data_IF_294933409780
#
_entry.id   IF_294933409780
#
_cell.length_a   1.000
_cell.length_b   1.000
_cell.length_c   1.000
_cell.angle_alpha   90.00
_cell.angle_beta   90.00
_cell.angle_gamma   90.00
#
_symmetry.space_group_name_H-M   'P 1'
#
loop_
_entity.id
_entity.type
_entity.pdbx_description
1 polymer ?
#
# COMPACT_ATOMS: atom_id res chain seq x y z
N UNK A 1 26.42 5.58 6.80
CA UNK A 1 27.50 6.05 6.43
C UNK A 1 27.35 5.94 5.43
N UNK A 2 28.13 7.18 4.24
CA UNK A 2 27.67 7.08 2.75
C UNK A 2 28.66 5.80 2.23
N UNK A 3 29.08 4.96 2.69
CA UNK A 3 30.24 3.42 2.38
C UNK A 3 28.95 2.62 2.06
N UNK A 4 27.78 2.74 3.48
CA UNK A 4 26.52 1.61 3.12
C UNK A 4 25.70 1.68 1.99
N UNK A 5 25.37 2.86 1.48
CA UNK A 5 24.45 3.42 0.17
C UNK A 5 25.81 2.75 -1.15
N UNK A 6 26.44 3.08 -0.97
CA UNK A 6 27.58 2.87 -1.99
C UNK A 6 27.70 1.05 -2.22
N UNK A 7 28.08 0.60 -0.89
CA UNK A 7 27.50 -0.57 -1.41
C UNK A 7 26.34 -1.66 -1.07
N UNK A 8 25.36 -1.30 -0.94
CA UNK A 8 23.76 -1.12 -1.43
C UNK A 8 23.67 -1.52 -2.82
N UNK A 9 24.26 0.03 -3.55
CA UNK A 9 24.15 0.10 -4.93
C UNK A 9 25.43 -0.87 -5.92
N UNK A 10 26.40 -1.06 -5.05
CA UNK A 10 27.30 -2.34 -5.61
C UNK A 10 26.61 -3.71 -5.07
N UNK A 11 25.69 -4.04 -4.83
CA UNK A 11 25.23 -5.11 -4.55
C UNK A 11 24.29 -4.98 -5.39
N UNK A 12 23.43 -4.43 -5.23
CA UNK A 12 22.25 -4.01 -6.39
C UNK A 12 22.67 -4.12 -7.71
N UNK A 13 23.62 -3.99 -8.35
CA UNK A 13 24.50 -4.00 -9.63
C UNK A 13 24.82 -5.53 -9.65
N UNK A 14 25.04 -5.93 -8.74
CA UNK A 14 25.86 -6.85 -9.18
C UNK A 14 25.18 -8.33 -8.94
N UNK A 15 23.53 -8.28 -8.43
CA UNK A 15 22.74 -9.19 -8.09
C UNK A 15 21.68 -8.97 -9.53
N UNK A 16 21.47 -7.71 -9.76
CA UNK A 16 20.01 -7.78 -10.47
C UNK A 16 19.84 -8.80 -11.64
N UNK A 17 18.91 -9.65 -11.74
CA UNK A 17 18.89 -10.60 -12.94
C UNK A 17 17.04 -10.44 -13.33
N UNK A 18 17.08 -9.73 -14.47
CA UNK A 18 15.89 -9.24 -14.65
C UNK A 18 14.89 -10.56 -15.27
N UNK A 19 15.69 -11.82 -15.45
CA UNK A 19 14.67 -12.68 -15.53
C UNK A 19 14.39 -13.59 -14.22
N UNK A 20 14.57 -13.27 -13.38
CA UNK A 20 14.27 -13.99 -11.68
C UNK A 20 13.92 -12.51 -11.28
N UNK A 21 13.88 -11.44 -11.15
CA UNK A 21 13.41 -10.32 -10.81
C UNK A 21 12.07 -10.63 -10.39
N UNK A 22 11.64 -10.14 -8.86
CA UNK A 22 10.14 -10.37 -8.38
C UNK A 22 10.26 -9.06 -7.26
N UNK A 23 9.15 -9.01 -6.50
CA UNK A 23 8.67 -7.85 -6.09
C UNK A 23 9.48 -7.91 -4.51
N UNK A 24 9.96 -9.38 -3.87
CA UNK A 24 10.43 -9.83 -2.77
C UNK A 24 11.38 -9.07 -2.61
N UNK A 25 12.43 -9.84 -3.77
CA UNK A 25 13.59 -8.85 -4.28
C UNK A 25 13.86 -7.46 -3.86
N UNK A 26 12.94 -6.73 -4.33
CA UNK A 26 12.18 -5.09 -4.53
C UNK A 26 12.43 -4.78 -2.88
N UNK A 27 11.16 -5.21 -2.38
CA UNK A 27 10.29 -5.12 -1.00
C UNK A 27 11.72 -5.13 -0.17
N UNK A 28 12.80 -6.25 -0.12
CA UNK A 28 13.74 -6.64 0.58
C UNK A 28 15.05 -5.48 0.91
N UNK A 29 14.83 -5.30 -0.74
CA UNK A 29 16.08 -3.84 -1.39
C UNK A 29 15.54 -2.52 -0.23
N UNK A 30 14.47 -2.53 -0.87
CA UNK A 30 13.55 -1.08 -0.02
C UNK A 30 13.91 -1.50 1.32
N UNK A 31 13.22 -2.31 2.18
CA UNK A 31 13.75 -2.19 3.61
C UNK A 31 15.08 -2.10 4.17
N UNK A 32 16.17 -2.71 3.97
CA UNK A 32 17.38 -2.21 3.80
C UNK A 32 17.58 -0.85 3.67
N UNK A 33 17.51 -0.17 2.17
CA UNK A 33 17.76 1.42 2.09
C UNK A 33 16.84 2.33 3.18
N UNK A 34 15.79 1.74 3.56
CA UNK A 34 15.13 3.01 4.75
C UNK A 34 16.09 2.56 5.90
N UNK A 35 16.37 1.19 6.25
CA UNK A 35 17.26 1.24 7.34
C UNK A 35 18.40 2.22 7.34
N UNK A 36 19.23 2.14 6.04
CA UNK A 36 20.65 2.82 5.48
C UNK A 36 19.92 4.49 5.73
N UNK A 37 18.61 4.96 5.23
CA UNK A 37 18.46 5.87 5.66
C UNK A 37 18.68 6.80 6.58
N UNK A 38 17.89 6.01 7.36
CA UNK A 38 17.45 6.66 8.48
C UNK A 38 19.27 7.02 9.44
N UNK A 39 19.88 6.63 9.21
CA UNK A 39 20.78 6.40 9.66
C UNK A 39 22.33 7.27 9.15
N UNK A 40 21.81 7.72 8.10
CA UNK A 40 22.51 8.46 7.17
C UNK A 40 22.35 10.52 7.24
N UNK A 41 23.52 10.47 7.35
CA UNK A 41 23.55 12.38 7.21
C UNK A 41 22.71 12.73 5.61
N UNK A 42 22.03 14.27 6.00
CA UNK A 42 21.36 14.57 4.94
C UNK A 42 22.12 15.04 4.12
N UNK A 43 23.53 15.37 3.98
CA UNK A 43 24.39 15.32 3.14
C UNK A 43 24.20 14.61 1.91
N UNK A 44 24.23 13.35 2.42
CA UNK A 44 24.17 12.12 1.49
C UNK A 44 22.82 11.55 0.48
N UNK A 45 21.47 12.83 1.18
CA UNK A 45 20.08 12.43 1.16
C UNK A 45 20.11 12.52 -0.87
N UNK A 46 20.93 13.01 -1.78
CA UNK A 46 21.21 12.98 -3.23
C UNK A 46 21.36 11.43 -3.70
N UNK A 47 22.10 10.94 -2.96
CA UNK A 47 22.62 9.60 -3.22
C UNK A 47 21.83 8.10 -2.64
N UNK A 48 20.40 8.43 -1.85
CA UNK A 48 19.52 7.53 -1.09
C UNK A 48 18.17 8.10 -2.25
N UNK A 49 18.42 9.07 -2.41
CA UNK A 49 17.20 9.09 -3.70
C UNK A 49 17.35 8.46 -5.27
N UNK A 50 18.51 9.03 -4.92
CA UNK A 50 18.73 8.01 -6.58
C UNK A 50 18.83 6.44 -6.14
N UNK A 51 19.13 6.09 -4.75
CA UNK A 51 19.16 4.53 -4.57
C UNK A 51 18.01 3.96 -5.20
N UNK A 52 16.78 4.98 -4.67
CA UNK A 52 15.58 4.76 -4.39
C UNK A 52 15.03 4.35 -5.90
N UNK A 53 15.24 5.37 -6.81
CA UNK A 53 15.00 5.73 -7.86
C UNK A 53 15.47 4.17 -8.87
N UNK A 54 16.56 3.55 -8.61
CA UNK A 54 16.85 2.84 -9.25
C UNK A 54 15.59 1.39 -8.34
N UNK A 55 15.12 1.38 -7.80
CA UNK A 55 14.33 0.54 -7.01
C UNK A 55 13.03 0.31 -7.63
N UNK A 56 12.66 1.81 -7.74
CA UNK A 56 11.45 2.51 -8.97
C UNK A 56 11.41 1.92 -10.03
N UNK A 57 12.22 1.85 -10.85
CA UNK A 57 12.78 1.60 -12.01
C UNK A 57 12.98 -0.07 -12.07
N UNK A 58 13.33 -0.96 -11.71
CA UNK A 58 13.04 -1.91 -11.38
C UNK A 58 11.89 -2.39 -10.87
N UNK A 59 11.10 -1.25 -10.53
CA UNK A 59 9.60 -1.73 -10.49
C UNK A 59 8.75 -1.19 -11.45
N UNK A 60 9.15 -0.59 -12.09
CA UNK A 60 8.97 -0.42 -13.64
C UNK A 60 9.43 -1.77 -14.78
N UNK A 61 10.21 -2.33 -14.74
CA UNK A 61 10.64 -3.33 -15.95
C UNK A 61 9.62 -4.66 -14.94
N UNK A 62 9.64 -4.50 -13.55
CA UNK A 62 8.68 -6.17 -13.21
C UNK A 62 7.17 -5.84 -13.44
N UNK A 63 6.79 -4.55 -13.51
CA UNK A 63 5.31 -4.51 -14.03
C UNK A 63 4.80 -4.12 -15.61
N UNK A 64 6.12 -4.12 -16.05
CA UNK A 64 5.92 -4.34 -17.84
C UNK A 64 6.25 -5.44 -17.98
N UNK A 65 6.87 -6.34 -17.38
CA UNK A 65 6.84 -7.72 -17.47
C UNK A 65 5.42 -8.66 -17.23
N UNK A 66 4.83 -8.12 -15.93
CA UNK A 66 3.74 -8.50 -15.51
C UNK A 66 2.29 -8.53 -16.32
N UNK A 67 2.43 -6.85 -16.95
CA UNK A 67 1.41 -6.48 -17.81
C UNK A 67 1.39 -7.19 -19.32
N UNK A 68 2.54 -7.67 -20.06
CA UNK A 68 3.01 -8.08 -21.13
C UNK A 68 2.48 -9.50 -21.17
N UNK A 69 2.87 -10.44 -19.96
CA UNK A 69 2.56 -11.78 -19.70
C UNK A 69 1.07 -11.83 -19.59
N UNK A 70 0.17 -11.05 -18.95
CA UNK A 70 -1.05 -10.78 -18.47
C UNK A 70 -1.24 -11.64 -16.92
N UNK A 71 0.16 -11.00 -16.29
CA UNK A 71 -0.02 -11.65 -15.41
C UNK A 71 -0.81 -10.48 -14.22
N UNK A 72 -2.41 -10.14 -14.11
CA UNK A 72 -3.07 -9.27 -13.43
C UNK A 72 -3.28 -9.52 -12.07
N UNK A 73 -2.59 -10.44 -11.20
CA UNK A 73 -2.63 -10.34 -9.84
C UNK A 73 -1.32 -9.85 -9.56
N UNK A 74 -0.43 -9.84 -9.90
CA UNK A 74 1.19 -9.47 -9.61
C UNK A 74 1.54 -8.27 -9.79
N UNK A 75 0.20 -7.93 -11.32
CA UNK A 75 0.87 -6.56 -11.53
C UNK A 75 -0.19 -5.74 -10.66
N UNK A 76 -1.75 -5.81 -10.22
CA UNK A 76 -1.84 -5.13 -8.93
C UNK A 76 -1.71 -5.43 -7.68
N UNK A 77 -0.97 -6.33 -7.61
CA UNK A 77 -0.01 -6.25 -6.28
C UNK A 77 1.18 -5.59 -6.41
N UNK A 78 1.66 -4.77 -7.21
CA UNK A 78 3.10 -4.29 -7.57
C UNK A 78 2.32 -3.03 -7.69
N UNK A 79 1.30 -2.60 -8.23
CA UNK A 79 0.97 -0.98 -8.65
C UNK A 79 -0.61 -0.55 -7.40
N UNK A 80 -1.36 -1.19 -7.23
CA UNK A 80 -2.67 -0.98 -6.69
C UNK A 80 -2.66 -1.73 -5.50
N UNK A 81 -2.50 -2.82 -4.90
CA UNK A 81 -2.75 -3.59 -4.13
C UNK A 81 -1.57 -3.41 -3.00
N UNK A 82 -2.28 -2.95 -1.61
CA UNK A 82 -1.13 -2.20 -0.31
C UNK A 82 -0.69 -3.54 0.10
N UNK A 83 0.74 -3.74 0.49
CA UNK A 83 1.19 -4.93 1.00
C UNK A 83 1.19 -5.03 2.57
N UNK A 84 0.79 -3.98 3.30
CA UNK A 84 0.25 -4.14 4.90
C UNK A 84 -0.93 -3.04 5.24
N UNK A 85 -2.35 -3.96 5.29
CA UNK A 85 -3.12 -3.41 6.12
C UNK A 85 -3.60 -4.05 7.79
N UNK A 86 -3.94 -3.56 8.73
CA UNK A 86 -3.98 -3.39 9.57
C UNK A 86 -5.45 -3.18 9.84
N UNK A 87 -6.34 -4.49 10.17
CA UNK A 87 -7.84 -4.41 10.59
C UNK A 87 -8.28 -4.59 11.55
N UNK A 88 -9.10 -3.10 12.13
CA UNK A 88 -9.28 -2.92 13.17
C UNK A 88 -11.20 -3.50 13.41
N UNK A 89 -11.56 -4.13 14.28
CA UNK A 89 -13.02 -4.50 14.79
C UNK A 89 -13.21 -3.96 15.99
N UNK A 90 -14.29 -3.27 15.89
CA UNK A 90 -14.90 -1.76 16.29
C UNK A 90 -15.89 -2.44 17.56
N UNK A 91 -15.53 -2.23 18.62
CA UNK A 91 -17.01 -2.50 19.39
C UNK A 91 -18.01 -2.17 19.46
N UNK A 92 -19.03 -2.40 18.56
CA UNK A 92 -20.16 -1.69 18.50
C UNK A 92 -21.02 -1.77 19.44
N UNK A 93 -21.10 -2.57 20.07
CA UNK A 93 -21.72 -2.70 21.67
C UNK A 93 -20.99 -1.45 22.58
N UNK A 94 -20.27 -1.45 22.27
CA UNK A 94 -19.61 -0.05 23.44
C UNK A 94 -19.91 0.95 22.76
N UNK A 95 -19.83 1.34 21.33
CA UNK A 95 -20.54 2.49 20.82
C UNK A 95 -21.71 2.78 20.84
N UNK A 96 -22.72 1.91 21.14
CA UNK A 96 -23.86 1.75 21.02
C UNK A 96 -24.43 1.94 22.29
N UNK A 97 -23.97 1.71 23.11
CA UNK A 97 -24.48 1.53 24.86
C UNK A 97 -23.72 3.24 25.52
N UNK A 98 -22.27 3.45 25.11
CA UNK A 98 -21.97 4.93 25.35
C UNK A 98 -22.02 5.75 24.47
N UNK A 99 -22.56 5.85 23.44
CA UNK A 99 -22.46 7.07 21.91
C UNK A 99 -23.89 6.81 21.40
N UNK A 100 -24.66 5.95 22.12
CA UNK A 100 -26.19 6.22 20.39
C UNK A 100 -26.13 5.48 19.28
N UNK A 101 -25.59 4.96 18.81
CA UNK A 101 -25.39 4.86 17.58
C UNK A 101 -25.74 3.05 17.42
N UNK A 102 -26.92 3.52 16.41
CA UNK A 102 -27.44 1.90 16.41
C UNK A 102 -26.62 1.37 14.75
N UNK A 103 -26.08 1.95 14.29
CA UNK A 103 -26.81 1.46 12.18
C UNK A 103 -25.29 1.97 11.68
N UNK A 104 -24.59 2.27 11.66
CA UNK A 104 -23.46 2.72 10.98
C UNK A 104 -21.37 3.26 12.28
N UNK A 105 -20.65 2.89 11.33
CA UNK A 105 -19.35 3.61 11.72
C UNK A 105 -19.53 5.07 11.88
N UNK A 106 -19.54 5.30 13.24
CA UNK A 106 -20.23 6.81 13.36
C UNK A 106 -19.82 7.65 13.08
N UNK A 107 -20.13 8.85 12.86
CA UNK A 107 -19.80 10.05 12.13
C UNK A 107 -18.79 10.80 13.09
N UNK A 108 -19.00 10.52 14.32
CA UNK A 108 -18.27 11.69 15.70
C UNK A 108 -16.22 10.77 15.81
N UNK A 109 -16.90 8.97 14.88
CA UNK A 109 -15.66 8.80 14.70
C UNK A 109 -14.41 9.09 13.51
N UNK A 110 -15.16 8.85 12.40
CA UNK A 110 -15.01 9.73 11.00
C UNK A 110 -14.36 11.14 11.66
N UNK A 111 -15.04 12.14 12.55
CA UNK A 111 -14.94 13.44 12.69
C UNK A 111 -13.26 13.00 13.37
N UNK A 112 -13.42 12.41 14.53
CA UNK A 112 -12.38 12.51 15.15
C UNK A 112 -11.00 11.78 14.56
N UNK A 113 -10.86 10.60 13.76
CA UNK A 113 -9.96 10.41 12.41
C UNK A 113 -9.72 11.22 11.89
N UNK A 114 -10.98 12.30 11.08
CA UNK A 114 -10.49 13.36 10.10
C UNK A 114 -9.90 14.79 11.15
N UNK A 115 -10.04 15.08 12.39
CA UNK A 115 -9.67 16.08 12.98
C UNK A 115 -8.23 15.71 14.13
N UNK A 116 -7.80 14.67 13.57
CA UNK A 116 -6.65 13.95 14.05
C UNK A 116 -5.48 13.93 12.74
N UNK A 117 -5.99 13.01 11.88
CA UNK A 117 -5.55 13.36 10.54
C UNK A 117 -5.09 13.69 9.77
N UNK A 118 -6.41 14.91 9.94
CA UNK A 118 -6.32 16.45 8.52
C UNK A 118 -7.04 15.70 7.53
N UNK A 119 -6.64 16.66 6.50
CA UNK A 119 -7.17 16.30 5.01
C UNK A 119 -6.64 14.81 4.33
N UNK A 120 -5.85 13.80 5.11
CA UNK A 120 -5.10 12.46 4.75
C UNK A 120 -6.48 11.70 4.71
N UNK A 121 -7.50 12.08 5.51
CA UNK A 121 -8.87 11.04 5.40
C UNK A 121 -9.76 11.41 3.94
N UNK A 122 -9.44 10.20 3.51
CA UNK A 122 -10.22 10.04 1.96
C UNK A 122 -11.17 8.47 2.16
N UNK A 123 -12.76 9.17 2.05
CA UNK A 123 -13.90 8.95 2.20
C UNK A 123 -14.17 7.31 1.51
N UNK A 124 -13.46 7.16 0.63
CA UNK A 124 -12.94 6.12 -0.28
C UNK A 124 -12.92 4.73 0.93
N UNK A 125 -14.44 4.15 0.59
CA UNK A 125 -14.79 3.26 1.58
C UNK A 125 -13.33 2.09 1.84
N UNK A 126 -12.19 2.16 1.43
CA UNK A 126 -11.00 0.63 1.23
C UNK A 126 -9.90 1.53 1.73
N UNK A 127 -9.62 2.72 1.62
CA UNK A 127 -8.24 3.41 2.24
C UNK A 127 -8.72 4.51 3.23
N UNK A 128 -8.91 3.95 4.69
CA UNK A 128 -8.52 4.48 5.68
C UNK A 128 -7.10 4.72 6.22
N UNK A 129 -6.48 5.82 6.10
CA UNK A 129 -4.79 5.57 6.77
C UNK A 129 -5.24 6.46 8.11
N UNK A 130 -4.79 5.11 9.21
CA UNK A 130 -5.16 5.79 10.48
C UNK A 130 -3.77 5.88 11.20
N UNK A 131 -3.67 6.90 11.70
CA UNK A 131 -2.02 6.91 12.29
C UNK A 131 -1.93 5.73 13.58
N UNK A 132 -1.15 4.72 13.46
CA UNK A 132 -1.43 3.47 14.36
C UNK A 132 -1.36 4.06 16.03
N UNK A 133 -1.02 5.04 16.08
CA UNK A 133 -1.15 5.48 17.71
C UNK A 133 -2.07 6.33 17.98
N UNK A 134 -3.37 6.60 17.01
CA UNK A 134 -4.67 6.53 17.25
C UNK A 134 -5.34 5.55 17.57
N UNK A 135 -5.05 4.06 16.56
CA UNK A 135 -5.53 2.91 16.88
C UNK A 135 -5.39 2.76 18.31
N UNK A 136 -3.82 2.64 18.84
CA UNK A 136 -3.59 2.15 20.31
C UNK A 136 -4.60 3.01 21.28
N UNK A 137 -4.38 4.39 20.93
CA UNK A 137 -6.07 5.26 22.43
C UNK A 137 -7.03 4.35 22.13
N UNK A 138 -7.60 3.85 20.75
CA UNK A 138 -8.58 3.14 20.71
C UNK A 138 -8.66 2.03 20.83
N UNK A 139 -7.50 0.84 20.93
CA UNK A 139 -7.77 -0.01 22.10
C UNK A 139 -7.50 0.38 23.61
N UNK A 140 -7.01 1.10 23.98
CA UNK A 140 -6.99 1.72 25.27
C UNK A 140 -8.12 2.72 26.30
N UNK A 141 -8.89 3.08 25.09
CA UNK A 141 -10.32 3.38 25.36
C UNK A 141 -11.46 2.13 25.19
N UNK A 142 -11.19 1.17 24.69
CA UNK A 142 -11.63 -0.07 25.08
C UNK A 142 -12.91 0.11 23.59
N UNK A 143 -12.79 0.92 22.30
CA UNK A 143 -13.62 1.05 21.80
C UNK A 143 -12.82 0.21 20.02
N UNK A 144 -11.84 -0.47 20.34
CA UNK A 144 -10.89 -1.62 19.39
C UNK A 144 -11.67 -2.89 20.37
N UNK A 145 -11.90 -4.20 19.71
CA UNK A 145 -12.16 -5.25 20.15
C UNK A 145 -10.99 -6.01 19.84
N UNK A 146 -9.99 -5.99 18.58
CA UNK A 146 -9.00 -6.90 18.05
C UNK A 146 -8.60 -5.75 16.79
N UNK A 147 -7.05 -6.03 16.94
CA UNK A 147 -6.17 -5.42 15.72
C UNK A 147 -5.56 -6.56 15.39
N UNK A 148 -5.60 -6.81 13.86
CA UNK A 148 -5.54 -7.85 13.03
C UNK A 148 -4.12 -7.23 11.87
N UNK A 149 -3.15 -7.94 12.28
CA UNK A 149 -1.90 -7.48 11.61
C UNK A 149 -2.10 -7.94 9.97
N UNK A 150 -2.42 -7.62 9.20
CA UNK A 150 -2.11 -8.25 7.64
C UNK A 150 -0.95 -7.93 6.95
N UNK A 151 -0.06 -8.97 6.51
CA UNK A 151 1.11 -8.61 5.71
C UNK A 151 0.40 -9.80 4.12
N UNK A 152 0.68 -9.30 3.11
CA UNK A 152 0.20 -10.01 2.30
C UNK A 152 0.11 -11.33 2.16
N UNK A 153 -0.87 -12.16 2.68
CA UNK A 153 -1.17 -13.74 2.64
C UNK A 153 -2.85 -13.63 2.80
N UNK A 154 -3.26 -13.92 1.67
CA UNK A 154 -5.29 -14.40 1.33
C UNK A 154 -5.93 -13.60 1.22
N UNK A 155 -7.27 -13.73 0.99
CA UNK A 155 -8.14 -12.91 0.73
C UNK A 155 -8.48 -12.62 2.28
N UNK A 156 -9.23 -11.67 2.88
CA UNK A 156 -9.75 -11.50 4.35
C UNK A 156 -10.54 -12.41 4.77
N UNK A 157 -11.32 -13.17 3.52
CA UNK A 157 -12.08 -13.89 3.61
C UNK A 157 -11.56 -15.17 4.22
N UNK A 158 -10.91 -16.03 3.44
CA UNK A 158 -10.22 -16.91 3.76
C UNK A 158 -9.45 -17.43 4.96
N UNK A 159 -9.37 -16.37 6.52
CA UNK A 159 -8.78 -16.03 7.90
C UNK A 159 -9.66 -16.44 8.03
N UNK A 160 -11.09 -15.44 8.31
CA UNK A 160 -12.15 -15.55 9.06
C UNK A 160 -13.13 -16.82 8.74
N UNK A 161 -12.75 -17.56 7.49
CA UNK A 161 -13.57 -18.65 7.43
C UNK A 161 -13.80 -19.49 8.83
N UNK A 162 -12.59 -19.70 9.50
CA UNK A 162 -12.73 -20.20 10.78
C UNK A 162 -13.06 -19.26 12.33
N UNK A 163 -13.34 -18.56 11.90
CA UNK A 163 -13.81 -17.67 12.85
C UNK A 163 -15.69 -17.64 13.18
N UNK A 164 -16.18 -17.90 11.71
CA UNK A 164 -17.63 -17.99 11.47
C UNK A 164 -17.59 -20.21 12.05
N UNK A 165 -18.10 -19.94 12.91
CA UNK A 165 -18.41 -21.29 13.39
C UNK A 165 -19.66 -21.67 12.42
N UNK A 166 -19.52 -22.88 11.82
CA UNK A 166 -20.05 -23.48 10.66
C UNK A 166 -22.08 -23.58 11.65
N UNK A 167 -22.09 -23.21 12.07
CA UNK A 167 -23.27 -23.41 12.59
C UNK A 167 -23.65 -21.64 13.46
N UNK A 168 -23.90 -21.22 13.05
CA UNK A 168 -23.82 -19.49 13.45
C UNK A 168 -25.45 -19.58 14.78
N UNK A 169 -25.78 -20.89 14.89
CA UNK A 169 -26.69 -20.98 16.10
C UNK A 169 -25.96 -21.03 17.62
N UNK A 170 -24.54 -21.89 17.30
CA UNK A 170 -23.80 -22.24 18.48
C UNK A 170 -23.05 -21.10 19.69
N UNK A 171 -22.87 -19.74 18.80
CA UNK A 171 -22.24 -18.92 19.35
C UNK A 171 -22.98 -17.96 20.17
N UNK A 172 -24.72 -18.07 20.17
CA UNK A 172 -25.69 -17.32 20.45
C UNK A 172 -26.07 -18.25 22.00
N UNK A 173 -25.99 -19.59 22.09
CA UNK A 173 -26.34 -19.96 23.35
C UNK A 173 -25.37 -19.88 24.76
N UNK A 174 -24.31 -19.54 24.09
CA UNK A 174 -23.68 -19.70 25.67
C UNK A 174 -23.36 -18.45 26.64
N UNK A 175 -24.32 -17.55 26.38
CA UNK A 175 -24.26 -16.05 27.18
C UNK A 175 -25.81 -16.11 27.51
N UNK A 176 -26.49 -16.77 27.02
CA UNK A 176 -28.13 -17.07 27.92
C UNK A 176 -28.88 -18.01 28.96
N UNK A 177 -27.82 -18.77 30.18
CA UNK A 177 -27.94 -19.19 30.89
C UNK A 177 -27.44 -19.32 32.35
N UNK A 178 -27.93 -18.00 33.04
CA UNK A 178 -28.18 -18.11 34.52
C UNK A 178 -28.39 -16.71 35.10
N UNK A 179 -29.70 -16.89 35.41
CA UNK A 179 -30.40 -15.50 36.25
C UNK A 179 -31.96 -16.43 36.55
N UNK A 180 -31.80 -17.79 37.35
CA UNK A 180 -33.14 -17.72 38.20
C UNK A 180 -33.81 -16.69 39.18
N UNK A 181 -34.62 -15.79 38.79
CA UNK A 181 -35.80 -16.06 39.80
C UNK A 181 -36.89 -15.12 39.71
N UNK A 182 -38.12 -15.14 40.01
CA UNK A 182 -39.52 -15.07 40.57
C UNK A 182 -40.13 -13.90 40.02
N UNK A 183 -41.34 -14.62 39.02
CA UNK A 183 -42.76 -14.59 39.56
C UNK A 183 -43.57 -13.38 39.73
N UNK A 184 -44.18 -13.06 38.70
CA UNK A 184 -45.65 -11.78 38.33
C UNK A 184 -45.61 -10.41 38.47
N UNK A 185 -45.66 -9.70 37.34
CA UNK A 185 -46.62 -9.25 37.21
C UNK A 185 -47.28 -8.59 35.77
N UNK A 186 -48.64 -9.24 35.58
CA UNK A 186 -48.84 -8.96 33.96
C UNK A 186 -49.02 -7.49 34.11
N UNK A 187 -48.30 -6.67 33.05
CA UNK A 187 -49.36 -5.12 32.22
C UNK A 187 -48.50 -3.73 32.54
N UNK A 188 -47.70 -3.32 31.71
CA UNK A 188 -47.62 -2.46 30.97
C UNK A 188 -46.72 -2.71 29.55
N UNK A 189 -47.79 -2.82 28.81
CA UNK A 189 -47.57 -2.41 27.11
C UNK A 189 -46.90 -1.31 26.89
N UNK A 190 -45.71 -0.70 26.56
CA UNK A 190 -45.21 0.25 25.60
C UNK A 190 -44.65 -0.61 25.02
N UNK A 191 -44.71 -0.74 23.89
CA UNK A 191 -44.93 0.30 22.79
C UNK A 191 -44.00 0.17 21.37
N UNK A 192 -44.44 -0.85 20.53
CA UNK A 192 -44.00 -0.88 19.49
C UNK A 192 -42.30 -0.29 18.48
N UNK A 193 -41.23 -1.21 18.71
CA UNK A 193 -40.03 -1.03 17.66
C UNK A 193 -40.12 -2.37 17.23
N UNK A 194 -40.86 -3.28 16.15
CA UNK A 194 -40.63 -4.01 15.19
C UNK A 194 -39.59 -3.55 13.95
N UNK A 195 -38.35 -3.79 14.83
CA UNK A 195 -37.14 -4.05 13.90
C UNK A 195 -36.69 -5.81 13.97
N UNK A 196 -37.28 -6.29 12.99
CA UNK A 196 -36.73 -7.72 12.57
C UNK A 196 -35.23 -7.35 12.06
N UNK A 197 -33.85 -7.10 12.94
CA UNK A 197 -32.57 -7.28 12.74
C UNK A 197 -32.70 -7.97 11.74
N UNK A 198 -33.08 -7.39 10.64
CA UNK A 198 -32.47 -8.40 8.90
C UNK A 198 -31.16 -8.92 9.28
N UNK A 199 -31.02 -10.38 9.31
CA UNK A 199 -29.76 -10.96 9.52
C UNK A 199 -28.86 -10.02 8.35
N UNK A 200 -28.15 -9.54 8.81
CA UNK A 200 -26.53 -8.63 8.56
C UNK A 200 -25.74 -9.83 7.81
N UNK A 201 -25.74 -10.15 6.27
CA UNK A 201 -24.77 -11.22 6.17
C UNK A 201 -23.27 -10.70 6.98
N UNK A 202 -22.64 -11.52 7.89
CA UNK A 202 -21.75 -11.86 8.07
C UNK A 202 -20.50 -10.98 7.33
N UNK A 203 -20.51 -10.60 5.86
CA UNK A 203 -19.88 -9.83 5.68
C UNK A 203 -20.43 -8.42 5.65
N UNK A 204 -21.46 -7.67 5.70
CA UNK A 204 -22.45 -6.42 5.71
C UNK A 204 -22.35 -6.29 7.01
N UNK A 205 -22.27 -7.08 8.11
CA UNK A 205 -21.80 -6.73 9.29
C UNK A 205 -20.17 -6.08 9.67
N UNK A 206 -19.49 -7.16 8.76
CA UNK A 206 -17.76 -7.22 8.88
C UNK A 206 -17.67 -5.90 8.53
N UNK A 207 -18.04 -5.43 7.28
CA UNK A 207 -17.82 -4.29 6.39
C UNK A 207 -18.29 -3.05 7.31
N UNK A 208 -19.37 -3.13 7.55
CA UNK A 208 -19.89 -1.88 8.93
C UNK A 208 -19.00 -2.22 10.72
N UNK A 209 -18.26 -3.16 10.96
CA UNK A 209 -17.69 -2.82 12.06
C UNK A 209 -16.39 -3.27 12.32
N UNK A 210 -15.81 -2.90 10.76
CA UNK A 210 -14.30 -3.50 10.46
C UNK A 210 -13.78 -1.45 10.11
N UNK A 211 -12.38 -1.64 10.41
CA UNK A 211 -11.89 0.05 9.79
C UNK A 211 -10.67 -0.63 9.08
N UNK A 212 -10.51 -0.48 7.81
CA UNK A 212 -8.97 -0.89 7.56
C UNK A 212 -8.23 0.23 7.53
N UNK A 213 -7.37 -0.04 8.25
CA UNK A 213 -5.99 1.13 8.29
C UNK A 213 -4.49 0.42 7.08
N UNK A 214 -4.53 1.43 5.98
CA UNK A 214 -3.49 0.78 5.20
C UNK A 214 -2.10 1.30 5.75
N UNK A 215 -1.29 1.02 6.27
CA UNK A 215 0.04 1.01 6.72
C UNK A 215 0.94 0.68 5.76
N UNK A 216 1.49 0.19 4.77
CA UNK A 216 2.20 -0.19 3.39
C UNK A 216 0.97 -0.05 2.57
N UNK A 217 1.56 0.60 1.51
CA UNK A 217 0.74 0.99 0.05
C UNK A 217 1.39 -0.13 -0.90
N UNK A 218 0.65 0.05 -2.28
CA UNK A 218 1.46 -0.34 -3.42
C UNK A 218 3.18 -0.24 -3.25
N UNK A 219 4.01 -1.51 -3.78
CA UNK A 219 5.26 -0.82 -3.87
C UNK A 219 5.58 0.21 -4.66
N UNK A 220 5.02 0.55 -5.97
CA UNK A 220 4.82 2.11 -6.71
C UNK A 220 4.92 3.16 -5.51
N UNK A 221 3.40 3.10 -4.98
CA UNK A 221 3.00 4.29 -3.82
C UNK A 221 3.71 4.83 -3.50
N UNK A 222 4.36 3.75 -2.21
CA UNK A 222 5.24 3.83 -1.68
C UNK A 222 6.69 4.82 -1.90
N UNK A 223 7.15 4.04 -3.11
CA UNK A 223 8.70 4.47 -3.78
C UNK A 223 8.51 5.85 -4.23
N UNK A 224 7.45 5.96 -5.18
CA UNK A 224 6.91 7.33 -5.29
C UNK A 224 6.36 8.83 -4.41
N UNK A 225 6.05 8.35 -3.22
CA UNK A 225 5.98 8.74 -2.26
C UNK A 225 7.23 9.27 -1.42
N UNK A 226 8.45 8.30 -1.20
CA UNK A 226 9.25 8.75 -1.03
C UNK A 226 10.25 9.49 -2.07
N UNK A 227 9.99 9.34 -3.12
CA UNK A 227 10.93 10.12 -4.22
C UNK A 227 10.10 11.43 -4.32
N UNK A 228 8.81 12.10 -3.80
CA UNK A 228 7.81 12.88 -4.15
C UNK A 228 8.88 14.31 -3.69
N UNK A 229 9.39 15.03 -3.87
CA UNK A 229 10.08 16.65 -3.88
C UNK A 229 11.47 16.12 -3.39
N UNK A 230 11.80 15.17 -3.97
CA UNK A 230 13.09 14.94 -3.99
C UNK A 230 13.55 14.40 -5.28
N UNK A 231 12.60 13.85 -6.30
CA UNK A 231 13.00 13.93 -7.64
C UNK A 231 12.65 14.73 -8.24
N UNK A 232 12.98 15.12 -9.66
CA UNK A 232 12.28 15.94 -10.33
C UNK A 232 11.27 15.99 -11.03
N UNK A 233 10.59 16.46 -11.51
CA UNK A 233 9.11 16.49 -11.76
C UNK A 233 9.00 15.59 -13.23
N UNK A 234 9.71 15.83 -14.20
CA UNK A 234 10.13 15.40 -15.34
C UNK A 234 10.25 14.19 -14.99
N UNK A 235 11.07 13.55 -14.33
CA UNK A 235 11.20 12.13 -14.01
C UNK A 235 10.16 11.36 -14.15
N UNK A 236 9.60 11.42 -12.41
CA UNK A 236 8.49 11.25 -12.21
C UNK A 236 7.32 10.94 -12.79
N UNK A 237 7.12 12.32 -13.68
CA UNK A 237 6.38 12.09 -14.57
C UNK A 237 6.78 10.82 -16.19
N UNK A 238 7.87 10.86 -16.42
CA UNK A 238 8.57 9.70 -17.39
C UNK A 238 7.88 8.16 -15.87
N UNK A 239 8.26 8.23 -15.54
CA UNK A 239 7.77 7.08 -14.57
C UNK A 239 5.97 6.55 -14.38
N UNK A 240 5.34 7.57 -14.62
CA UNK A 240 3.83 7.22 -14.81
C UNK A 240 3.36 7.60 -16.32
N UNK A 241 4.30 7.99 -16.62
CA UNK A 241 3.70 7.56 -18.26
C UNK A 241 4.01 5.69 -18.38
N UNK A 242 5.20 5.37 -18.15
CA UNK A 242 5.68 3.98 -17.93
C UNK A 242 4.87 2.64 -17.04
N UNK A 243 4.52 3.29 -15.87
CA UNK A 243 2.99 2.54 -15.64
C UNK A 243 1.95 2.50 -16.40
N UNK A 244 1.24 3.95 -16.59
CA UNK A 244 0.07 3.79 -18.13
C UNK A 244 0.60 2.96 -18.91
N UNK A 245 1.35 3.05 -19.87
CA UNK A 245 1.67 1.93 -20.74
C UNK A 245 1.97 0.73 -20.06
N UNK A 246 2.03 0.59 -19.24
CA UNK A 246 1.96 -0.86 -18.31
C UNK A 246 0.48 -1.45 -18.11
N UNK A 247 -0.68 -0.45 -17.79
CA UNK A 247 -1.41 -0.96 -17.55
C UNK A 247 -2.65 -0.94 -18.57
N UNK A 248 -2.03 -0.15 -20.04
CA UNK A 248 -2.55 0.33 -21.19
C UNK A 248 -2.32 -1.50 -22.36
N UNK A 249 -1.05 -1.68 -21.94
CA UNK A 249 -0.32 -3.02 -22.51
C UNK A 249 -1.10 -4.32 -21.72
N UNK A 250 -1.48 -4.50 -20.24
CA UNK A 250 -2.12 -5.33 -19.44
C UNK A 250 -3.66 -5.53 -20.09
N UNK A 251 -4.36 -4.56 -20.29
CA UNK A 251 -5.57 -4.26 -20.49
C UNK A 251 -5.76 -4.85 -22.44
N UNK A 252 -4.97 -4.51 -23.04
CA UNK A 252 -4.98 -4.76 -24.38
C UNK A 252 -4.41 -6.81 -24.72
N UNK A 253 -3.46 -6.92 -23.59
CA UNK A 253 -3.06 -8.24 -23.82
C UNK A 253 -4.13 -9.46 -23.07
N UNK A 254 -4.83 -8.77 -21.96
CA UNK A 254 -6.24 -9.30 -21.10
C UNK A 254 -7.15 -9.39 -22.46
N UNK A 255 -7.70 -8.14 -23.50
CA UNK A 255 -8.99 -8.33 -24.74
C UNK A 255 -8.64 -9.19 -25.67
N UNK A 256 -7.51 -9.36 -25.90
CA UNK A 256 -6.46 -9.85 -26.58
C UNK A 256 -6.93 -11.52 -26.83
N UNK A 257 -6.59 -12.11 -25.39
CA UNK A 257 -6.59 -13.49 -24.45
C UNK A 257 -8.16 -14.07 -25.00
N UNK A 258 -8.65 -12.74 -24.45
CA UNK A 258 -10.68 -13.19 -24.28
C UNK A 258 -11.06 -13.66 -25.92
N UNK A 259 -10.33 -12.70 -27.16
CA UNK A 259 -10.88 -13.31 -28.42
C UNK A 259 -9.78 -14.15 -29.02
N UNK A 260 -8.84 -14.36 -28.49
CA UNK A 260 -7.33 -15.67 -29.22
C UNK A 260 -7.07 -16.15 -28.05
N UNK A 261 -7.09 -17.70 -27.96
CA UNK A 261 -7.02 -18.41 -26.85
C UNK A 261 -5.54 -18.38 -26.83
N UNK A 262 -4.21 -18.24 -28.29
CA UNK A 262 -2.84 -17.98 -28.06
C UNK A 262 -2.61 -16.97 -27.98
N UNK A 263 -2.98 -15.39 -27.58
CA UNK A 263 -1.83 -14.44 -27.42
C UNK A 263 -1.42 -14.24 -26.12
N UNK A 264 -0.22 -13.68 -26.43
CA UNK A 264 0.67 -13.16 -27.92
C UNK A 264 0.99 -14.48 -28.26
N UNK A 265 0.86 -14.83 -29.58
CA UNK A 265 1.25 -15.53 -30.58
C UNK A 265 2.37 -16.07 -30.27
N UNK A 266 2.82 -17.37 -30.32
CA UNK A 266 4.05 -18.05 -30.10
C UNK A 266 4.76 -17.17 -31.78
N UNK A 267 5.98 -17.37 -31.72
CA UNK A 267 6.85 -16.45 -32.37
C UNK A 267 6.90 -16.88 -34.12
N UNK A 268 6.04 -18.09 -34.22
CA UNK A 268 6.01 -18.31 -35.80
C UNK A 268 3.96 -17.97 -36.71
N UNK A 269 3.61 -16.75 -35.70
CA UNK A 269 2.41 -16.28 -36.75
C UNK A 269 3.12 -15.39 -37.08
N UNK A 270 3.28 -15.12 -38.51
CA UNK A 270 3.39 -13.79 -39.05
C UNK A 270 2.28 -13.05 -39.49
N UNK A 271 1.71 -12.07 -38.29
CA UNK A 271 0.38 -11.62 -38.70
C UNK A 271 0.66 -10.07 -39.09
N UNK A 272 0.23 -9.55 -39.73
CA UNK A 272 0.50 -8.28 -40.06
C UNK A 272 0.27 -7.46 -39.27
N UNK A 273 -0.41 -7.57 -38.56
CA UNK A 273 -0.67 -6.89 -36.83
C UNK A 273 0.40 -7.10 -35.54
N UNK A 274 1.71 -7.74 -36.18
CA UNK A 274 2.70 -7.88 -35.32
C UNK A 274 3.62 -6.63 -34.59
N UNK A 275 3.90 -5.80 -35.84
CA UNK A 275 4.20 -4.07 -35.56
C UNK A 275 3.10 -3.22 -34.66
N UNK A 276 2.02 -3.63 -34.35
CA UNK A 276 0.58 -3.25 -33.67
C UNK A 276 1.45 -4.04 -32.27
N UNK A 277 0.80 -5.15 -31.91
CA UNK A 277 0.70 -5.82 -30.94
C UNK A 277 2.59 -5.43 -30.36
N UNK A 278 3.22 -5.27 -31.01
CA UNK A 278 4.44 -4.99 -30.52
C UNK A 278 5.05 -3.47 -30.19
N UNK A 279 3.96 -3.03 -30.47
CA UNK A 279 4.20 -1.43 -30.15
C UNK A 279 3.46 -0.96 -28.55
N UNK A 280 2.36 -2.18 -29.00
CA UNK A 280 1.10 -2.45 -27.43
C UNK A 280 1.92 -2.58 -25.86
N UNK A 281 2.83 -3.72 -26.49
CA UNK A 281 3.60 -4.01 -25.46
C UNK A 281 4.90 -3.31 -24.74
N UNK A 282 4.68 -3.35 -23.55
CA UNK A 282 6.01 -2.72 -22.52
C UNK A 282 7.11 -2.70 -23.34
N UNK A 283 7.82 -4.00 -23.33
CA UNK A 283 9.15 -4.01 -23.64
C UNK A 283 10.37 -3.73 -23.05
N UNK A 284 10.09 -3.50 -21.93
CA UNK A 284 11.29 -2.61 -20.87
C UNK A 284 12.19 -3.16 -21.00
N UNK A 285 13.37 -2.35 -20.72
CA UNK A 285 14.68 -2.53 -19.94
C UNK A 285 15.33 -1.86 -19.06
N UNK A 286 16.67 -2.52 -18.99
CA UNK A 286 17.16 -1.66 -18.05
C UNK A 286 17.79 -0.06 -18.08
N UNK A 287 17.21 0.66 -19.79
CA UNK A 287 17.76 1.63 -19.91
C UNK A 287 17.87 3.20 -18.86
N UNK A 288 16.61 3.11 -18.46
CA UNK A 288 16.43 4.00 -17.02
C UNK A 288 17.18 3.95 -15.65
N UNK A 289 17.13 2.40 -15.48
CA UNK A 289 18.25 2.17 -14.47
C UNK A 289 19.79 2.58 -14.84
N UNK A 290 20.10 2.24 -16.03
CA UNK A 290 21.25 2.33 -16.12
C UNK A 290 21.85 3.90 -16.48
N UNK A 291 20.45 4.70 -16.72
CA UNK A 291 20.50 6.41 -16.48
C UNK A 291 20.84 6.64 -14.91
N UNK A 292 20.20 6.27 -14.18
CA UNK A 292 20.36 6.71 -12.40
C UNK A 292 21.88 6.18 -11.83
N UNK A 293 22.18 4.46 -12.79
CA UNK A 293 23.67 4.65 -12.16
C UNK A 293 24.80 5.41 -12.58
N UNK A 294 24.61 6.17 -13.94
CA UNK A 294 25.58 7.00 -14.30
C UNK A 294 25.05 8.35 -13.81
N UNK A 295 24.26 8.86 -13.19
CA UNK A 295 23.57 9.83 -12.64
C UNK A 295 24.55 9.69 -11.13
N UNK A 296 24.51 8.44 -10.31
CA UNK A 296 25.14 8.06 -9.18
C UNK A 296 26.62 8.48 -8.98
N UNK A 297 27.19 7.71 -10.47
CA UNK A 297 29.00 7.25 -10.57
C UNK A 297 29.84 8.70 -10.93
N UNK A 298 28.29 10.22 -11.54
CA UNK A 298 29.17 11.68 -11.59
C UNK A 298 29.16 12.21 -10.26
N UNK A 299 28.04 11.84 -9.29
CA UNK A 299 27.86 12.70 -7.89
C UNK A 299 29.16 12.08 -6.64
N UNK A 300 29.35 10.74 -6.83
CA UNK A 300 30.43 9.99 -6.61
C UNK A 300 31.89 10.35 -6.72
N UNK A 301 31.99 10.79 -8.35
CA UNK A 301 33.28 11.31 -9.03
C UNK A 301 33.48 12.87 -8.51
N UNK A 302 32.32 13.72 -8.67
CA UNK A 302 32.10 14.95 -8.15
C UNK A 302 31.56 15.64 -7.47
N UNK A 303 32.32 16.49 -6.15
CA UNK A 303 31.11 16.92 -5.27
C UNK A 303 30.38 18.21 -5.86
N UNK A 304 30.73 18.56 -6.86
CA UNK A 304 30.03 19.63 -7.54
C UNK A 304 28.68 19.34 -8.49
N UNK A 305 28.71 18.04 -8.93
CA UNK A 305 28.11 17.64 -9.81
C UNK A 305 26.65 18.02 -9.10
N UNK A 306 25.58 18.52 -9.88
CA UNK A 306 24.29 18.29 -9.68
C UNK A 306 23.55 17.40 -11.10
N UNK A 307 22.61 16.17 -10.59
CA UNK A 307 21.94 15.64 -11.32
C UNK A 307 20.55 16.32 -12.09
N UNK A 308 20.27 15.73 -13.23
CA UNK A 308 19.17 16.29 -13.51
C UNK A 308 17.70 15.88 -12.91
N UNK A 309 18.12 14.72 -12.52
CA UNK A 309 16.97 13.46 -12.10
C UNK A 309 16.47 14.24 -10.80
N UNK A 310 17.25 14.62 -9.38
CA UNK A 310 17.19 15.64 -9.15
C UNK A 310 16.32 16.80 -8.74
N UNK A 311 15.30 17.13 -8.04
CA UNK A 311 15.11 18.84 -7.47
C UNK A 311 15.99 19.57 -6.96
N UNK A 312 16.18 20.54 -7.78
CA UNK A 312 17.09 21.77 -7.84
C UNK A 312 17.09 22.38 -5.77
N UNK A 313 15.88 22.09 -5.43
CA UNK A 313 15.98 22.45 -3.91
C UNK A 313 16.87 21.56 -2.85
N UNK A 314 17.20 20.60 -3.63
CA UNK A 314 17.77 19.85 -2.89
C UNK A 314 19.36 20.54 -2.57
N UNK A 315 20.38 20.96 -3.30
CA UNK A 315 21.39 21.86 -3.43
C UNK A 315 21.19 22.86 -3.14
N UNK A 316 20.12 23.62 -2.48
CA UNK A 316 19.99 25.00 -1.86
C UNK A 316 19.94 24.96 -0.55
N UNK A 317 19.63 23.66 0.00
CA UNK A 317 19.29 23.64 1.05
C UNK A 317 20.82 24.30 2.14
N UNK A 318 20.62 24.97 2.90
CA UNK A 318 21.87 25.44 3.98
C UNK A 318 22.30 24.79 4.28
N UNK A 319 23.50 23.97 4.34
CA UNK A 319 24.29 23.38 5.07
C UNK A 319 24.97 23.80 7.04
N UNK A 320 23.79 23.76 7.48
CA UNK A 320 23.35 24.14 8.56
C UNK A 320 24.73 23.47 9.51
N UNK A 321 25.41 23.98 9.74
CA UNK A 321 26.83 23.92 10.49
C UNK A 321 26.71 24.27 12.18
N UNK A 322 26.12 23.14 12.46
CA UNK A 322 25.49 22.77 14.12
C UNK A 322 24.05 22.93 14.55
N UNK A 323 23.80 21.65 14.70
CA UNK A 323 22.88 21.76 16.10
C UNK A 323 21.20 22.37 15.69
N UNK A 324 20.77 20.91 14.86
CA UNK A 324 19.34 20.76 15.21
C UNK A 324 19.15 19.86 14.31
N UNK A 325 18.91 17.97 13.99
CA UNK A 325 18.27 17.62 13.06
C UNK A 325 17.12 18.22 11.83
N UNK A 326 17.53 18.68 10.82
CA UNK A 326 16.64 19.42 9.80
C UNK A 326 15.19 18.47 9.78
N UNK A 327 13.56 18.93 10.22
CA UNK A 327 12.81 18.10 10.02
C UNK A 327 12.50 17.61 8.98
N UNK A 328 12.90 17.75 7.66
CA UNK A 328 12.72 17.15 6.66
C UNK A 328 12.98 15.73 6.43
N UNK A 329 13.73 15.05 7.33
CA UNK A 329 13.64 14.04 7.29
C UNK A 329 13.25 13.37 7.75
N UNK A 330 12.64 13.49 9.09
CA UNK A 330 11.41 13.22 9.32
C UNK A 330 9.55 12.90 8.80
N UNK A 331 9.65 14.27 7.84
CA UNK A 331 8.16 14.08 6.93
C UNK A 331 8.79 12.94 5.56
N UNK A 332 9.95 12.64 5.50
CA UNK A 332 10.16 11.53 3.97
C UNK A 332 9.68 10.10 4.65
N UNK A 333 10.59 10.04 6.09
CA UNK A 333 10.53 8.94 6.69
C UNK A 333 9.51 8.34 7.86
#
# INVERSE_FOLDING_TARGET
MIADVIQFNEFLDSTIDPKNLDEDFITSRQVELEDISKHSDAAYLPLVALSYAKLLELTVLLTGKCADNCQIVEFGDLVVNPRHMDVCILNTRLVQEDYGVTDCVPLWFKRQVRARIGSHYAEDLGRMVVDPALLVQFLDEGLLLRTEKKERHGRLSDQFRYCVSDDPQSAFSAYVEEGKQNTHNPGKVLGCGRARTVCHHVASWLADSTVLNIVKGALKTDLVAILRGVMSTDYLNEIDKKFEKAFSSMNYVSMARKNFVNFPYDDDVNISEWAEINNALCHFNLDGYAVIQSELDKILSSPYYRSHLLDVSLYNAPLSQGSSSPQVVRSIM
#
